data_IF_102559495720
#
_entry.id   IF_102559495720
#
_cell.length_a   1.000
_cell.length_b   1.000
_cell.length_c   1.000
_cell.angle_alpha   90.00
_cell.angle_beta   90.00
_cell.angle_gamma   90.00
#
_symmetry.space_group_name_H-M   'P 1'
#
loop_
_entity.id
_entity.type
_entity.pdbx_description
1 polymer ?
#
# COMPACT_ATOMS: atom_id res chain seq x y z
N UNK A 1 -34.74 61.32 -55.29
CA UNK A 1 -33.60 61.94 -54.34
C UNK A 1 -32.69 60.73 -53.66
N UNK A 2 -31.22 60.90 -53.51
CA UNK A 2 -30.41 59.39 -53.19
C UNK A 2 -30.13 59.87 -51.63
N UNK A 3 -30.06 58.72 -51.08
CA UNK A 3 -30.05 58.10 -49.77
C UNK A 3 -28.42 56.89 -49.86
N UNK A 4 -27.55 57.30 -49.26
CA UNK A 4 -26.49 56.25 -49.68
C UNK A 4 -25.91 55.69 -48.46
N UNK A 5 -26.54 54.46 -48.41
CA UNK A 5 -26.27 53.21 -47.50
C UNK A 5 -24.52 53.37 -47.41
N UNK A 6 -24.29 53.41 -46.17
CA UNK A 6 -22.74 53.33 -45.67
C UNK A 6 -22.70 51.83 -45.18
N UNK A 7 -21.68 51.14 -45.54
CA UNK A 7 -21.95 49.67 -45.07
C UNK A 7 -20.75 49.72 -44.19
N UNK A 8 -20.84 49.34 -42.82
CA UNK A 8 -19.89 49.33 -41.55
C UNK A 8 -19.28 47.93 -41.85
N UNK A 9 -17.93 47.70 -42.37
CA UNK A 9 -17.49 46.38 -41.99
C UNK A 9 -17.01 46.15 -40.56
N UNK A 10 -17.10 45.63 -39.74
CA UNK A 10 -16.84 44.94 -38.84
C UNK A 10 -15.67 44.10 -38.51
N UNK A 11 -14.42 44.39 -38.50
CA UNK A 11 -13.57 43.52 -38.38
C UNK A 11 -13.95 42.78 -37.17
N UNK A 12 -14.10 41.73 -37.07
CA UNK A 12 -13.75 40.64 -36.03
C UNK A 12 -12.05 40.45 -35.81
N UNK A 13 -11.71 41.14 -35.06
CA UNK A 13 -9.93 40.33 -34.85
C UNK A 13 -10.17 39.37 -34.03
N UNK A 14 -9.83 38.20 -34.23
CA UNK A 14 -10.07 36.82 -33.51
C UNK A 14 -8.78 36.54 -32.64
N UNK A 15 -8.83 37.00 -31.39
CA UNK A 15 -7.87 36.35 -30.64
C UNK A 15 -7.76 35.37 -30.53
N UNK A 16 -6.64 34.37 -31.40
CA UNK A 16 -6.62 33.28 -31.19
C UNK A 16 -5.35 33.06 -29.58
N UNK A 17 -6.00 32.82 -28.49
CA UNK A 17 -5.33 32.27 -27.26
C UNK A 17 -4.52 31.21 -27.67
N UNK A 18 -3.02 30.74 -27.44
CA UNK A 18 -2.63 29.22 -27.60
C UNK A 18 -3.25 29.09 -26.36
N UNK A 19 -4.06 27.83 -26.94
CA UNK A 19 -4.08 26.36 -25.61
C UNK A 19 -2.96 26.08 -25.53
N UNK A 20 -2.39 26.74 -24.22
CA UNK A 20 -1.35 25.54 -23.53
C UNK A 20 -1.24 24.79 -23.18
N UNK A 21 -0.90 23.59 -23.86
CA UNK A 21 -0.84 22.37 -23.07
C UNK A 21 -0.75 22.13 -21.48
N UNK A 22 -1.73 21.91 -21.63
CA UNK A 22 -1.99 20.94 -19.98
C UNK A 22 -1.61 19.97 -20.18
N UNK A 23 -0.61 19.51 -20.63
CA UNK A 23 -0.10 18.30 -20.10
C UNK A 23 -0.31 17.92 -18.53
N UNK A 24 -1.03 16.79 -18.12
CA UNK A 24 -0.31 16.84 -16.81
C UNK A 24 0.74 16.63 -16.28
N UNK A 25 1.47 17.46 -15.36
CA UNK A 25 3.08 17.03 -14.66
C UNK A 25 2.64 15.58 -14.48
N UNK A 26 2.77 14.63 -15.53
CA UNK A 26 3.99 13.17 -14.47
C UNK A 26 4.73 14.20 -13.73
N UNK A 27 4.38 13.73 -12.41
CA UNK A 27 5.48 13.41 -11.48
C UNK A 27 6.28 12.70 -11.96
N UNK A 28 7.45 13.93 -12.49
CA UNK A 28 8.92 12.92 -12.73
C UNK A 28 9.50 12.51 -11.55
N UNK A 29 8.70 10.89 -10.95
CA UNK A 29 10.03 11.07 -10.01
C UNK A 29 11.42 11.48 -10.79
N UNK A 30 12.23 11.78 -10.05
CA UNK A 30 13.67 11.78 -10.16
C UNK A 30 14.22 10.63 -10.68
N UNK A 31 15.24 10.37 -11.08
CA UNK A 31 16.14 9.43 -10.65
C UNK A 31 16.09 9.06 -9.07
N UNK A 32 14.84 8.67 -8.31
CA UNK A 32 15.34 8.06 -7.22
C UNK A 32 16.32 6.85 -7.17
N UNK A 33 17.29 7.29 -6.98
CA UNK A 33 18.54 6.50 -6.46
C UNK A 33 18.15 5.22 -6.27
N UNK A 34 18.27 4.09 -7.41
CA UNK A 34 17.61 3.09 -7.10
C UNK A 34 18.53 2.47 -5.99
N UNK A 35 17.99 1.59 -4.91
CA UNK A 35 18.58 1.85 -3.72
C UNK A 35 19.54 0.43 -4.01
N UNK A 36 20.63 0.33 -3.56
CA UNK A 36 22.13 -0.50 -3.44
C UNK A 36 21.04 -1.77 -3.58
N UNK A 37 21.24 -2.71 -4.58
CA UNK A 37 21.17 -4.59 -4.77
C UNK A 37 22.03 -4.52 -3.50
N UNK A 38 21.23 -5.76 -3.00
CA UNK A 38 21.36 -6.49 -1.45
C UNK A 38 21.25 -8.12 -2.21
N UNK A 39 22.46 -8.47 -1.98
CA UNK A 39 22.44 -9.72 -2.50
C UNK A 39 21.33 -10.70 -1.74
N UNK A 40 20.65 -11.42 -1.56
CA UNK A 40 19.06 -11.90 -0.95
C UNK A 40 19.59 -13.48 -0.62
N UNK A 41 19.32 -14.55 0.26
CA UNK A 41 20.17 -15.88 0.11
C UNK A 41 18.42 -16.48 -0.69
N UNK A 42 17.54 -15.57 -1.26
CA UNK A 42 15.89 -16.00 -2.25
C UNK A 42 16.04 -16.16 -3.48
N UNK A 43 17.33 -15.20 -4.22
CA UNK A 43 17.32 -14.59 -5.55
C UNK A 43 17.99 -16.17 -5.87
N UNK A 44 17.75 -16.49 -7.41
CA UNK A 44 18.42 -17.45 -8.43
C UNK A 44 17.61 -18.43 -8.04
N UNK A 45 18.16 -19.72 -9.21
CA UNK A 45 17.12 -20.92 -9.33
C UNK A 45 17.02 -21.62 -7.66
N UNK A 46 18.88 -21.69 -6.91
CA UNK A 46 18.71 -22.56 -5.64
C UNK A 46 18.61 -21.64 -4.70
N UNK A 47 17.79 -20.06 -4.66
CA UNK A 47 17.56 -19.15 -3.86
C UNK A 47 16.78 -20.24 -2.66
N UNK A 48 17.30 -19.82 -1.40
CA UNK A 48 15.72 -20.14 -0.31
C UNK A 48 15.56 -19.29 1.09
N UNK A 49 14.45 -19.17 1.34
CA UNK A 49 14.28 -18.65 2.46
C UNK A 49 15.03 -18.83 3.73
N UNK A 50 15.29 -18.38 4.14
CA UNK A 50 15.72 -18.52 5.75
C UNK A 50 14.47 -18.37 6.97
N UNK A 51 14.20 -19.35 7.12
CA UNK A 51 12.56 -19.51 7.72
C UNK A 51 12.73 -18.94 8.97
N UNK A 52 13.98 -19.05 9.70
CA UNK A 52 13.93 -18.22 11.08
C UNK A 52 14.06 -16.60 10.72
N UNK A 53 14.49 -15.56 9.47
CA UNK A 53 14.68 -14.58 9.33
C UNK A 53 13.08 -14.51 8.83
N UNK A 54 12.11 -15.10 8.26
CA UNK A 54 11.03 -15.19 7.75
C UNK A 54 9.93 -14.95 9.16
N UNK A 55 9.93 -15.61 10.23
CA UNK A 55 9.65 -16.14 11.36
C UNK A 55 9.61 -14.53 12.21
N UNK A 56 11.18 -13.56 12.45
CA UNK A 56 11.40 -12.56 12.82
C UNK A 56 10.24 -11.55 12.42
N UNK A 57 10.70 -11.03 10.85
CA UNK A 57 9.82 -10.82 9.81
C UNK A 57 8.41 -10.58 10.28
N UNK A 58 7.49 -11.93 10.17
CA UNK A 58 6.35 -11.96 10.97
C UNK A 58 6.16 -11.13 11.83
N UNK A 59 6.95 -11.37 13.12
CA UNK A 59 6.69 -10.96 14.66
C UNK A 59 6.82 -9.35 14.35
N UNK A 60 7.89 -8.42 13.95
CA UNK A 60 8.09 -7.56 13.44
C UNK A 60 6.67 -6.89 13.00
N UNK A 61 5.80 -7.66 11.80
CA UNK A 61 4.62 -7.20 10.97
C UNK A 61 3.91 -7.06 12.22
N UNK A 62 3.78 -8.48 13.15
CA UNK A 62 2.42 -8.65 13.94
C UNK A 62 2.23 -7.53 15.01
N UNK A 63 3.46 -7.06 15.24
CA UNK A 63 3.81 -6.24 16.25
C UNK A 63 3.82 -4.77 16.12
N UNK A 64 3.97 -4.26 14.65
CA UNK A 64 4.36 -3.18 14.31
C UNK A 64 3.53 -2.71 13.41
N UNK A 65 3.85 -3.13 12.20
CA UNK A 65 3.17 -2.89 10.86
C UNK A 65 2.06 -3.02 10.72
N UNK A 66 1.72 -4.49 11.70
CA UNK A 66 0.05 -4.52 11.33
C UNK A 66 -1.25 -3.21 11.53
N UNK A 67 -0.21 -2.35 13.01
CA UNK A 67 -1.46 -1.19 13.38
C UNK A 67 -1.61 -0.78 11.97
N UNK A 68 -1.27 -0.09 11.32
CA UNK A 68 -1.78 0.52 9.94
C UNK A 68 -1.28 -0.72 8.72
N UNK A 69 -0.84 -1.53 8.16
CA UNK A 69 -0.95 -2.47 6.91
C UNK A 69 -1.51 -3.19 7.35
N UNK A 70 -2.31 -3.80 6.27
CA UNK A 70 -2.89 -4.86 6.19
C UNK A 70 -1.92 -6.14 5.27
N UNK A 71 -2.19 -7.23 5.31
CA UNK A 71 -1.78 -8.44 4.34
C UNK A 71 -2.94 -9.29 3.97
N UNK A 72 -4.51 -8.51 3.41
CA UNK A 72 -5.30 -9.12 3.11
C UNK A 72 -5.48 -10.48 2.46
N UNK A 73 -4.57 -10.83 1.42
CA UNK A 73 -4.13 -11.72 0.71
C UNK A 73 -3.68 -13.11 0.82
N UNK A 74 -3.09 -12.90 2.13
CA UNK A 74 -2.71 -14.05 2.92
C UNK A 74 -4.07 -14.34 3.59
N UNK A 75 -3.62 -15.47 4.24
CA UNK A 75 -4.17 -16.39 5.24
C UNK A 75 -4.07 -16.51 6.22
N UNK A 76 -4.47 -17.04 7.72
CA UNK A 76 -3.53 -17.40 8.89
C UNK A 76 -2.65 -18.78 8.46
N UNK A 77 -3.58 -19.57 7.76
CA UNK A 77 -3.09 -20.98 7.03
C UNK A 77 -1.70 -21.24 6.46
N UNK A 78 -1.26 -19.74 5.72
CA UNK A 78 -0.16 -19.36 4.71
C UNK A 78 1.12 -19.18 5.54
N UNK A 79 0.51 -18.77 6.93
CA UNK A 79 2.24 -19.25 8.21
C UNK A 79 3.10 -20.51 7.95
N UNK A 80 2.15 -21.32 7.85
CA UNK A 80 3.06 -22.81 7.26
C UNK A 80 3.90 -22.54 6.43
N UNK A 81 4.02 -21.83 5.70
CA UNK A 81 5.42 -21.80 4.63
C UNK A 81 6.40 -21.40 5.63
N UNK A 82 6.22 -20.88 6.48
CA UNK A 82 7.44 -20.23 7.64
C UNK A 82 8.08 -21.08 8.51
N UNK A 83 7.31 -22.24 8.21
CA UNK A 83 7.70 -23.34 8.87
C UNK A 83 7.22 -23.59 10.09
N UNK A 84 5.86 -23.27 10.66
CA UNK A 84 5.43 -23.41 11.58
C UNK A 84 4.05 -24.55 11.22
N UNK A 85 3.92 -24.88 12.45
CA UNK A 85 2.82 -26.15 12.49
C UNK A 85 1.40 -25.64 12.72
N UNK A 86 0.57 -26.74 11.56
CA UNK A 86 -1.12 -25.65 11.58
C UNK A 86 -1.27 -25.99 13.01
N UNK A 87 -0.85 -26.66 14.44
CA UNK A 87 -1.38 -26.33 15.50
C UNK A 87 -1.22 -25.39 16.22
N UNK A 88 0.23 -24.75 15.84
CA UNK A 88 0.83 -23.13 15.97
C UNK A 88 0.35 -22.19 15.38
N UNK A 89 -0.10 -22.03 14.12
CA UNK A 89 -0.83 -21.71 13.30
C UNK A 89 -2.68 -21.28 13.82
N UNK A 90 -3.00 -22.36 13.95
CA UNK A 90 -4.36 -22.13 15.04
C UNK A 90 -4.45 -21.10 16.28
N UNK A 91 -2.83 -21.63 16.91
CA UNK A 91 -3.38 -20.78 18.20
C UNK A 91 -3.07 -19.44 17.84
N UNK A 92 -1.74 -19.02 16.98
CA UNK A 92 -2.07 -17.52 16.49
C UNK A 92 -3.20 -16.74 15.65
N UNK A 93 -3.84 -17.62 14.58
CA UNK A 93 -4.77 -16.89 14.49
C UNK A 93 -6.23 -16.85 15.92
N UNK A 94 -6.19 -17.53 16.57
CA UNK A 94 -7.29 -17.65 17.53
C UNK A 94 -6.87 -16.47 18.66
N UNK A 95 -5.98 -15.40 18.27
CA UNK A 95 -5.75 -14.66 19.00
C UNK A 95 -6.41 -13.26 18.37
N UNK A 96 -6.71 -13.88 17.16
CA UNK A 96 -7.73 -12.43 16.50
C UNK A 96 -9.18 -12.46 16.71
N UNK A 97 -9.33 -11.71 16.26
CA UNK A 97 -10.87 -11.59 15.96
C UNK A 97 -11.37 -11.27 14.49
N UNK A 98 -12.20 -11.54 14.27
CA UNK A 98 -12.85 -11.49 12.49
C UNK A 98 -14.15 -11.40 12.73
N UNK A 99 -14.70 -11.23 11.60
CA UNK A 99 -16.64 -11.30 11.69
C UNK A 99 -16.97 -12.75 11.73
N UNK A 100 -17.88 -12.57 12.82
CA UNK A 100 -18.67 -14.07 12.74
C UNK A 100 -19.79 -13.58 11.96
N UNK A 101 -20.49 -13.24 11.45
CA UNK A 101 -22.03 -13.24 11.36
C UNK A 101 -22.61 -12.09 12.11
N UNK A 102 -23.79 -11.80 12.04
CA UNK A 102 -24.71 -11.34 12.55
C UNK A 102 -25.86 -12.80 14.21
N UNK A 103 -25.72 -12.16 15.40
CA UNK A 103 -26.54 -12.75 15.73
C UNK A 103 -27.88 -12.72 15.86
N UNK A 104 -28.91 -13.35 16.86
CA UNK A 104 -30.34 -13.59 16.47
C UNK A 104 -30.80 -12.37 16.33
N UNK A 105 -30.60 -11.19 17.20
CA UNK A 105 -31.10 -10.00 16.98
C UNK A 105 -30.61 -9.11 15.86
N UNK A 106 -29.62 -9.81 14.55
CA UNK A 106 -29.09 -8.85 13.15
C UNK A 106 -27.79 -8.30 13.68
N UNK A 107 -27.43 -8.32 15.01
CA UNK A 107 -26.05 -7.49 15.33
C UNK A 107 -24.80 -8.09 14.33
N UNK A 108 -23.74 -6.99 14.20
CA UNK A 108 -22.71 -7.72 14.03
C UNK A 108 -21.78 -8.61 15.59
N UNK A 109 -21.39 -10.31 15.11
CA UNK A 109 -20.55 -10.64 16.07
C UNK A 109 -18.91 -10.80 15.32
N UNK A 110 -18.20 -10.93 16.42
CA UNK A 110 -17.04 -11.32 16.17
C UNK A 110 -16.55 -12.86 16.49
N UNK A 111 -15.99 -13.40 16.14
CA UNK A 111 -15.00 -14.58 16.46
C UNK A 111 -13.57 -14.58 16.23
N UNK A 112 -13.31 -15.88 17.46
CA UNK A 112 -11.90 -16.31 16.98
C UNK A 112 -11.48 -16.12 15.42
N UNK A 113 -10.23 -15.74 14.72
CA UNK A 113 -9.79 -16.53 13.76
C UNK A 113 -9.55 -17.91 13.70
N UNK A 114 -9.84 -18.22 12.98
CA UNK A 114 -9.21 -19.90 12.33
C UNK A 114 -7.63 -19.93 11.46
N UNK A 115 -7.37 -21.07 10.80
CA UNK A 115 -6.66 -20.84 9.57
C UNK A 115 -7.11 -20.80 8.69
N UNK A 116 -8.34 -20.90 8.21
CA UNK A 116 -8.95 -20.35 6.95
C UNK A 116 -8.97 -19.05 6.60
N UNK A 117 -9.44 -18.15 8.06
CA UNK A 117 -9.36 -16.52 7.91
C UNK A 117 -7.90 -16.22 7.46
N UNK A 118 -8.41 -14.91 6.27
CA UNK A 118 -7.45 -13.57 5.66
C UNK A 118 -6.86 -12.80 6.80
N UNK A 119 -5.72 -12.48 7.31
CA UNK A 119 -5.47 -11.87 7.96
C UNK A 119 -6.13 -10.33 8.03
N UNK A 120 -6.77 -9.68 9.30
CA UNK A 120 -7.39 -8.59 9.55
C UNK A 120 -6.79 -7.55 9.04
N UNK A 121 -7.92 -6.71 7.71
CA UNK A 121 -7.42 -5.25 7.96
C UNK A 121 -7.12 -4.44 8.93
N UNK A 122 -6.39 -3.72 9.58
CA UNK A 122 -6.49 -2.58 10.65
C UNK A 122 -7.57 -1.31 10.60
N UNK A 123 -8.16 -1.17 9.41
CA UNK A 123 -8.75 -0.28 9.08
C UNK A 123 -10.41 -0.57 8.54
N UNK A 124 -11.52 -0.32 8.63
CA UNK A 124 -12.68 -0.73 7.86
C UNK A 124 -13.19 -0.48 6.38
N UNK A 125 -12.16 0.41 5.96
CA UNK A 125 -11.81 0.90 4.66
C UNK A 125 -11.04 1.67 4.45
N UNK A 126 -10.24 2.19 3.26
CA UNK A 126 -9.76 2.80 2.93
C UNK A 126 -9.59 4.67 2.87
N UNK A 127 -10.82 5.25 3.47
CA UNK A 127 -10.90 6.27 3.65
C UNK A 127 -10.90 6.54 5.37
N UNK A 128 -10.83 5.35 5.76
CA UNK A 128 -10.49 5.60 7.46
C UNK A 128 -8.88 5.29 7.88
N UNK A 129 -8.28 4.36 7.01
CA UNK A 129 -7.42 4.32 6.52
C UNK A 129 -6.58 5.34 6.52
N UNK A 130 -6.73 5.80 5.77
CA UNK A 130 -6.49 7.68 4.92
C UNK A 130 -6.48 8.87 6.25
N UNK A 131 -7.73 8.89 6.93
CA UNK A 131 -7.98 9.39 7.87
C UNK A 131 -6.85 9.46 9.49
N UNK A 132 -6.70 8.16 9.56
CA UNK A 132 -5.98 7.86 10.49
C UNK A 132 -4.35 7.74 9.92
N UNK A 133 -4.25 8.28 8.84
CA UNK A 133 -2.64 8.23 8.34
C UNK A 133 -2.35 9.47 7.53
N UNK A 134 -2.64 10.71 8.18
CA UNK A 134 -1.97 11.68 7.36
C UNK A 134 -2.79 11.99 6.06
N UNK A 135 -4.13 11.51 5.33
CA UNK A 135 -4.56 11.99 4.37
C UNK A 135 -4.00 10.56 3.23
N UNK A 136 -3.24 9.78 3.84
CA UNK A 136 -3.00 8.20 2.65
C UNK A 136 -3.20 7.29 3.40
N UNK A 137 -4.05 6.00 2.47
CA UNK A 137 -3.99 4.84 3.52
C UNK A 137 -2.73 4.03 2.72
N UNK A 138 -1.93 3.63 4.34
CA UNK A 138 -0.77 2.60 4.09
C UNK A 138 -1.14 1.67 2.82
N UNK A 139 -0.29 0.88 2.19
CA UNK A 139 -0.20 0.21 1.04
C UNK A 139 -0.55 -1.52 1.87
N UNK A 140 -1.49 -1.96 1.60
CA UNK A 140 -1.15 -3.43 1.43
C UNK A 140 -0.28 -3.92 1.77
N UNK A 141 0.20 -4.80 2.66
CA UNK A 141 1.59 -5.78 2.20
C UNK A 141 1.72 -6.76 1.71
N UNK A 142 0.63 -7.81 1.04
CA UNK A 142 0.87 -8.83 0.72
C UNK A 142 1.59 -9.22 -0.43
N UNK A 143 1.51 -8.46 -1.13
CA UNK A 143 2.35 -8.42 -2.42
C UNK A 143 3.54 -7.33 -2.60
N UNK A 144 3.77 -6.69 -1.76
CA UNK A 144 4.14 -4.96 -1.61
C UNK A 144 5.86 -5.73 -2.57
N UNK A 145 6.50 -6.46 -1.52
CA UNK A 145 7.79 -6.90 -2.44
C UNK A 145 7.77 -7.53 -3.47
N UNK A 146 6.71 -7.98 -4.35
CA UNK A 146 7.05 -8.52 -5.60
C UNK A 146 6.29 -7.32 -6.84
N UNK A 147 5.24 -6.41 -6.29
CA UNK A 147 5.04 -5.33 -6.79
C UNK A 147 5.81 -3.80 -7.07
N UNK A 148 6.01 -3.57 -5.91
CA UNK A 148 6.67 -2.27 -5.74
C UNK A 148 7.76 -2.46 -5.85
N UNK A 149 8.31 -0.84 -6.76
CA UNK A 149 9.29 -0.59 -7.33
C UNK A 149 10.81 -1.03 -7.01
N UNK A 150 11.92 -1.46 -7.03
CA UNK A 150 12.61 -2.03 -6.55
C UNK A 150 12.34 -3.46 -5.69
N UNK A 151 11.40 -3.72 -5.75
CA UNK A 151 11.20 -4.51 -4.39
C UNK A 151 11.46 -4.77 -3.01
N UNK A 152 12.29 -5.95 -2.88
CA UNK A 152 13.00 -6.58 -1.62
C UNK A 152 14.35 -5.38 -1.13
N UNK A 153 14.77 -4.64 -1.81
CA UNK A 153 16.14 -4.19 -1.66
C UNK A 153 15.37 -2.29 -1.32
N UNK A 154 14.16 -1.91 -1.90
CA UNK A 154 13.50 -0.77 -1.42
C UNK A 154 12.85 -0.31 -0.20
N UNK A 155 12.18 -1.87 0.03
CA UNK A 155 11.57 -1.99 1.27
C UNK A 155 12.79 -1.58 1.99
N UNK A 156 13.95 -2.46 2.04
CA UNK A 156 15.01 -2.65 2.99
C UNK A 156 15.63 -1.38 3.57
N UNK A 157 15.76 -0.89 2.30
CA UNK A 157 16.39 0.72 2.48
C UNK A 157 15.78 1.96 2.77
N UNK A 158 14.45 1.15 3.16
CA UNK A 158 13.18 2.53 3.38
C UNK A 158 13.36 2.21 5.03
N UNK A 159 12.86 0.98 4.77
CA UNK A 159 13.33 0.70 6.88
C UNK A 159 14.28 1.16 7.39
N UNK A 160 15.56 0.45 6.77
CA UNK A 160 16.88 0.95 7.60
C UNK A 160 17.26 2.23 7.14
N UNK A 161 16.80 3.08 6.58
CA UNK A 161 17.41 4.17 6.20
C UNK A 161 17.31 5.65 6.57
N UNK A 162 16.23 5.49 8.16
CA UNK A 162 15.77 6.79 9.00
C UNK A 162 16.69 7.11 9.17
N UNK A 163 17.01 8.95 9.05
CA UNK A 163 17.81 9.46 10.25
C UNK A 163 17.50 10.54 11.19
N UNK A 164 17.92 10.22 11.92
CA UNK A 164 17.90 12.24 12.23
C UNK A 164 17.52 13.30 11.81
N UNK A 165 16.79 13.67 11.37
CA UNK A 165 16.64 15.19 10.56
C UNK A 165 17.70 16.24 11.49
N UNK A 166 18.64 16.69 10.52
CA UNK A 166 19.22 17.96 11.20
C UNK A 166 18.69 18.93 11.30
N UNK A 167 19.13 19.09 13.17
CA UNK A 167 18.59 20.10 13.68
C UNK A 167 17.26 20.05 14.63
N UNK A 168 16.83 18.54 14.72
CA UNK A 168 15.66 18.32 14.81
C UNK A 168 16.25 18.08 16.71
N UNK A 169 16.39 19.10 17.36
CA UNK A 169 16.54 18.79 19.29
C UNK A 169 15.22 19.32 19.70
#
# INVERSE_FOLDING_TARGET
MRGAAILRLAAVLGFAAPLADLAPAAAQAGPHDRPPHRAWGFEGPLGRFDLSAVQRGYAVYAQVCSACHGMKSMTYGDLTGMGLTMEQVGRIAATQQVPGGVDAQGDPVTRAATPADHFRDPFVNPEAAAAANNGVAPPDQSRLALVYPGGPDRIYALLTGYRQAPGGG
#
